data_IF_565786130451
#
_entry.id   IF_565786130451
#
_cell.length_a   1.000
_cell.length_b   1.000
_cell.length_c   1.000
_cell.angle_alpha   90.00
_cell.angle_beta   90.00
_cell.angle_gamma   90.00
#
_symmetry.space_group_name_H-M   'P 1'
#
loop_
_entity.id
_entity.type
_entity.pdbx_description
1 polymer ?
#
# COMPACT_ATOMS: atom_id res chain seq x y z
N UNK A 1 -26.74 -33.42 -3.48
CA UNK A 1 -25.14 -33.58 -4.34
C UNK A 1 -24.55 -31.88 -4.18
N UNK A 2 -23.49 -31.76 -3.07
CA UNK A 2 -22.99 -30.60 -3.00
C UNK A 2 -22.31 -29.77 -3.96
N UNK A 3 -23.31 -28.92 -4.15
CA UNK A 3 -22.75 -27.64 -4.97
C UNK A 3 -21.79 -27.43 -4.03
N UNK A 4 -20.04 -27.21 -4.63
CA UNK A 4 -18.84 -26.82 -4.48
C UNK A 4 -19.02 -25.35 -4.83
N UNK A 5 -19.13 -24.16 -3.58
CA UNK A 5 -18.97 -22.80 -4.10
C UNK A 5 -17.72 -22.68 -4.79
N UNK A 6 -17.50 -22.50 -6.27
CA UNK A 6 -16.59 -21.94 -7.29
C UNK A 6 -16.27 -20.85 -6.86
N UNK A 7 -15.01 -20.96 -5.88
CA UNK A 7 -14.18 -20.43 -5.02
C UNK A 7 -12.95 -19.59 -6.38
N UNK A 8 -13.67 -19.09 -7.54
CA UNK A 8 -13.04 -18.70 -8.39
C UNK A 8 -12.04 -18.11 -7.97
N UNK A 9 -10.47 -18.47 -8.57
CA UNK A 9 -9.38 -18.41 -8.51
C UNK A 9 -9.09 -17.30 -9.52
N UNK A 10 -10.08 -15.95 -9.01
CA UNK A 10 -9.72 -14.66 -9.70
C UNK A 10 -8.31 -14.81 -10.28
N UNK A 11 -7.91 -14.41 -11.18
CA UNK A 11 -6.66 -13.77 -11.45
C UNK A 11 -6.31 -12.43 -10.90
N UNK A 12 -5.43 -12.28 -10.16
CA UNK A 12 -5.11 -11.06 -9.33
C UNK A 12 -5.14 -9.51 -10.67
N UNK A 13 -5.66 -8.70 -10.16
CA UNK A 13 -5.69 -7.75 -10.86
C UNK A 13 -4.37 -7.39 -11.70
N UNK A 14 -4.10 -6.80 -13.03
CA UNK A 14 -2.75 -6.81 -13.30
C UNK A 14 -1.96 -5.51 -12.41
N UNK A 15 -2.83 -4.94 -11.84
CA UNK A 15 -2.16 -3.36 -11.46
C UNK A 15 -2.07 -4.15 -9.84
N UNK A 16 -2.74 -4.92 -8.81
CA UNK A 16 -2.33 -5.37 -7.85
C UNK A 16 -1.15 -5.81 -7.76
N UNK A 17 -0.04 -4.96 -7.33
CA UNK A 17 1.36 -5.72 -6.42
C UNK A 17 0.70 -6.20 -4.97
N UNK A 18 0.88 -7.29 -4.58
CA UNK A 18 1.98 -7.35 -2.68
C UNK A 18 2.65 -6.72 -2.23
N UNK A 19 2.87 -6.53 -1.47
CA UNK A 19 3.69 -5.79 -0.57
C UNK A 19 5.07 -6.64 -0.30
N UNK A 20 6.29 -6.24 -1.34
CA UNK A 20 7.41 -7.30 -0.97
C UNK A 20 7.71 -7.63 0.24
N UNK A 21 8.10 -8.39 0.82
CA UNK A 21 9.02 -8.75 2.50
C UNK A 21 9.56 -7.72 2.86
N UNK A 22 10.19 -7.46 3.92
CA UNK A 22 10.86 -6.08 4.87
C UNK A 22 12.41 -6.57 3.98
N UNK A 23 12.79 -4.98 4.14
CA UNK A 23 14.15 -4.73 3.57
C UNK A 23 13.58 -4.72 1.84
N UNK A 24 13.41 -4.90 1.38
CA UNK A 24 12.73 -4.24 0.31
C UNK A 24 12.73 -2.66 0.02
N UNK A 25 12.81 -2.18 -1.13
CA UNK A 25 12.96 -0.50 -1.55
C UNK A 25 12.23 -0.60 -2.68
N UNK A 26 11.25 0.42 -2.60
CA UNK A 26 9.68 0.42 -3.74
C UNK A 26 10.07 2.39 -4.16
N UNK A 27 9.89 1.78 -5.62
CA UNK A 27 9.81 3.42 -6.13
C UNK A 27 7.90 3.88 -6.03
N UNK A 28 7.83 4.97 -6.24
CA UNK A 28 6.23 5.84 -6.07
C UNK A 28 5.92 5.00 -7.16
N UNK A 29 5.41 4.51 -8.31
CA UNK A 29 4.83 3.76 -9.14
C UNK A 29 4.66 2.64 -8.34
N UNK A 30 5.75 1.60 -7.43
CA UNK A 30 5.41 0.44 -6.78
C UNK A 30 4.60 1.17 -5.69
N UNK A 31 4.89 1.56 -4.88
CA UNK A 31 4.52 2.13 -3.38
C UNK A 31 2.75 2.27 -4.14
N UNK A 32 2.83 2.99 -4.95
CA UNK A 32 1.10 3.30 -5.88
C UNK A 32 0.54 2.04 -5.87
N UNK A 33 0.95 0.78 -6.91
CA UNK A 33 0.83 -0.88 -7.26
C UNK A 33 0.21 -1.13 -5.86
N UNK A 34 0.84 -1.01 -4.71
CA UNK A 34 0.79 -2.02 -3.38
C UNK A 34 -0.68 -1.04 -2.74
N UNK A 35 -0.64 0.30 -3.40
CA UNK A 35 -2.02 0.93 -2.30
C UNK A 35 -3.12 1.08 -2.77
N UNK A 36 -2.76 0.32 -4.10
CA UNK A 36 -3.87 0.84 -5.06
C UNK A 36 -4.43 2.59 -5.10
N UNK A 37 -3.53 3.23 -5.35
CA UNK A 37 -3.21 4.70 -5.32
C UNK A 37 -2.64 5.16 -6.49
N UNK A 38 -3.39 6.56 -6.99
CA UNK A 38 -2.52 6.87 -8.06
C UNK A 38 -1.32 7.75 -7.88
N UNK A 39 -0.06 7.77 -8.33
CA UNK A 39 0.81 8.42 -7.97
C UNK A 39 1.14 9.92 -7.35
N UNK A 40 0.54 10.51 -8.35
CA UNK A 40 -0.14 12.09 -8.18
C UNK A 40 -0.43 12.06 -6.43
N UNK A 41 -1.58 11.09 -5.96
CA UNK A 41 -1.67 10.66 -4.43
C UNK A 41 -0.52 10.82 -3.34
N UNK A 42 0.32 9.82 -4.02
CA UNK A 42 1.56 9.63 -3.04
C UNK A 42 2.55 11.13 -3.07
N UNK A 43 2.69 11.89 -4.46
CA UNK A 43 3.12 13.14 -4.69
C UNK A 43 2.25 14.40 -3.31
N UNK A 44 1.34 14.14 -3.68
CA UNK A 44 0.24 15.03 -3.11
C UNK A 44 0.48 14.73 -0.97
N UNK A 45 0.24 13.44 -0.80
CA UNK A 45 0.59 12.66 0.39
C UNK A 45 1.66 13.21 1.28
N UNK A 46 3.23 13.29 0.24
CA UNK A 46 4.65 13.58 0.63
C UNK A 46 4.68 15.38 1.15
N UNK A 47 3.81 15.70 0.40
CA UNK A 47 3.69 17.33 0.51
C UNK A 47 2.60 17.69 1.92
N UNK A 48 1.94 17.41 2.16
CA UNK A 48 1.06 16.99 3.10
C UNK A 48 2.03 16.36 4.14
N UNK A 49 2.76 15.61 4.64
CA UNK A 49 3.58 14.94 5.42
C UNK A 49 2.84 13.78 5.89
N UNK A 50 1.65 12.88 5.24
CA UNK A 50 0.78 11.86 5.33
C UNK A 50 0.95 10.88 4.15
N UNK A 51 1.02 9.79 4.69
CA UNK A 51 1.32 8.85 4.09
C UNK A 51 2.27 7.79 4.31
N UNK A 52 2.69 6.68 4.10
CA UNK A 52 4.24 6.15 4.48
C UNK A 52 5.53 6.53 4.19
N UNK A 53 6.46 6.41 5.11
CA UNK A 53 7.56 7.35 4.67
C UNK A 53 8.41 7.13 3.90
N UNK A 54 8.73 8.75 3.07
CA UNK A 54 9.81 8.52 1.92
C UNK A 54 11.28 8.67 2.30
N UNK A 55 11.57 7.79 1.82
CA UNK A 55 13.29 7.92 1.87
C UNK A 55 13.54 8.63 0.44
N UNK A 56 14.57 9.13 0.93
CA UNK A 56 15.81 9.99 -0.23
C UNK A 56 16.59 9.74 -0.57
N UNK A 57 16.90 9.20 -1.72
CA UNK A 57 18.48 8.56 -2.04
C UNK A 57 18.80 9.61 -3.33
N UNK A 58 19.58 10.39 -3.04
CA UNK A 58 19.73 11.64 -4.11
C UNK A 58 18.58 12.37 -4.59
N UNK A 59 18.41 12.15 -5.78
CA UNK A 59 17.23 12.61 -6.52
C UNK A 59 16.27 11.66 -6.74
N UNK A 60 16.22 10.90 -6.40
CA UNK A 60 14.92 9.48 -5.96
C UNK A 60 14.44 9.55 -4.82
N UNK A 61 12.71 9.22 -4.99
CA UNK A 61 12.04 8.69 -3.79
C UNK A 61 11.62 7.65 -3.54
N UNK A 62 11.84 6.82 -2.62
CA UNK A 62 11.70 5.39 -2.51
C UNK A 62 11.07 5.58 -0.98
N UNK A 63 10.72 3.84 -1.32
CA UNK A 63 9.38 3.61 0.17
C UNK A 63 10.05 2.39 0.78
N UNK A 64 10.32 2.05 2.01
CA UNK A 64 10.89 0.77 2.45
C UNK A 64 9.13 0.05 2.48
N UNK A 65 9.35 -1.42 2.45
CA UNK A 65 8.23 -2.19 2.55
C UNK A 65 7.70 -2.24 3.73
N UNK A 66 8.88 -2.09 4.75
CA UNK A 66 8.25 -1.88 6.02
C UNK A 66 7.50 -0.80 6.74
N UNK A 67 7.95 0.51 6.10
CA UNK A 67 7.48 1.70 5.87
C UNK A 67 6.06 1.76 5.35
N UNK A 68 5.67 1.24 4.18
CA UNK A 68 4.37 1.02 3.73
C UNK A 68 3.61 0.47 4.83
N UNK A 69 4.42 -1.30 5.06
CA UNK A 69 3.48 -1.68 5.95
C UNK A 69 2.76 -1.00 7.16
N UNK A 70 3.83 -1.00 8.22
CA UNK A 70 3.64 0.42 9.29
C UNK A 70 2.12 1.34 9.01
N UNK A 71 2.31 2.41 8.19
CA UNK A 71 1.25 3.29 7.83
C UNK A 71 -0.04 2.53 7.78
N UNK A 72 0.04 1.09 6.41
CA UNK A 72 -1.37 0.54 6.67
C UNK A 72 -1.60 -0.04 8.03
N UNK A 73 -0.88 -0.42 8.63
CA UNK A 73 -1.57 -0.99 9.94
C UNK A 73 -1.93 0.58 10.74
N UNK A 74 -1.30 1.55 11.07
CA UNK A 74 -1.82 2.85 11.60
C UNK A 74 -3.31 3.36 11.37
N UNK A 75 -3.18 3.13 9.82
CA UNK A 75 -4.77 3.37 9.10
C UNK A 75 -5.56 2.55 9.36
N UNK A 76 -5.57 1.22 9.81
CA UNK A 76 -6.45 0.50 10.32
C UNK A 76 -6.88 1.05 11.70
N UNK A 77 -6.03 1.13 12.22
CA UNK A 77 -6.04 1.23 13.54
C UNK A 77 -7.04 2.89 13.94
N UNK A 78 -6.60 3.82 13.17
CA UNK A 78 -6.93 5.01 12.79
C UNK A 78 -9.04 4.87 12.34
N UNK A 79 -9.13 3.68 11.35
CA UNK A 79 -10.23 3.27 10.81
C UNK A 79 -11.12 2.32 11.78
N UNK A 80 -10.85 1.60 12.96
CA UNK A 80 -11.51 1.52 14.38
C UNK A 80 -11.87 2.23 14.97
N UNK A 81 -11.17 3.55 15.13
CA UNK A 81 -12.11 4.73 15.66
C UNK A 81 -13.51 5.12 14.67
N UNK A 82 -13.63 4.60 13.73
CA UNK A 82 -15.14 4.57 13.05
C UNK A 82 -16.08 3.68 13.76
N UNK A 83 -15.59 2.42 13.94
CA UNK A 83 -16.13 1.96 14.45
C UNK A 83 -16.74 1.55 15.94
N UNK A 84 -15.91 2.24 16.62
CA UNK A 84 -15.88 2.67 18.31
C UNK A 84 -17.08 3.45 18.52
N UNK A 85 -17.23 4.33 17.53
CA UNK A 85 -18.76 5.55 17.66
C UNK A 85 -19.81 5.14 16.88
#
# INVERSE_FOLDING_TARGET
>A
MAETPNIVAQAPDPAYRPLPPDGCVLTTAETAMVLRMPEKTLEWWRRERRGPIPMRIGRHVRYRSEDVRTWLAQQAEAGEGWMAS
#
